data_IF_264039204692
#
_entry.id   IF_264039204692
#
_cell.length_a   1.000
_cell.length_b   1.000
_cell.length_c   1.000
_cell.angle_alpha   90.00
_cell.angle_beta   90.00
_cell.angle_gamma   90.00
#
_symmetry.space_group_name_H-M   'P 1'
#
loop_
_entity.id
_entity.type
_entity.pdbx_description
1 polymer ?
#
# COMPACT_ATOMS: atom_id res chain seq x y z
N UNK A 1 -27.47 -2.47 -38.50
CA UNK A 1 -28.19 -2.15 -36.90
C UNK A 1 -27.54 -1.80 -35.80
N UNK A 2 -26.76 -0.60 -35.41
CA UNK A 2 -25.77 0.46 -35.11
C UNK A 2 -26.41 0.31 -33.51
N UNK A 3 -25.78 -0.20 -32.41
CA UNK A 3 -26.17 -0.48 -30.93
C UNK A 3 -25.21 0.97 -30.37
N UNK A 4 -25.88 1.96 -29.97
CA UNK A 4 -24.85 3.07 -29.41
C UNK A 4 -24.05 2.33 -28.18
N UNK A 5 -23.09 2.17 -28.20
CA UNK A 5 -21.80 2.09 -26.83
C UNK A 5 -22.26 3.10 -25.84
N UNK A 6 -22.96 3.23 -25.56
CA UNK A 6 -23.22 4.17 -23.81
C UNK A 6 -22.42 3.98 -23.34
N UNK A 7 -21.11 4.58 -23.25
CA UNK A 7 -20.31 4.51 -21.71
C UNK A 7 -20.75 5.73 -21.11
N UNK A 8 -21.46 5.27 -20.55
CA UNK A 8 -21.70 5.54 -18.94
C UNK A 8 -20.40 5.96 -18.49
N UNK A 9 -19.68 6.95 -18.39
CA UNK A 9 -18.30 7.25 -17.02
C UNK A 9 -18.95 7.32 -16.06
N UNK A 10 -19.21 6.15 -15.49
CA UNK A 10 -18.60 6.11 -13.79
C UNK A 10 -17.52 6.58 -13.48
N UNK A 11 -17.45 7.69 -13.23
CA UNK A 11 -16.42 8.36 -12.69
C UNK A 11 -15.52 7.14 -11.89
N UNK A 12 -14.03 6.61 -11.75
CA UNK A 12 -13.75 5.37 -11.67
C UNK A 12 -13.49 6.33 -9.99
N UNK A 13 -14.06 5.04 -9.02
CA UNK A 13 -14.13 4.70 -8.06
C UNK A 13 -13.16 5.78 -7.39
N UNK A 14 -12.57 6.79 -7.01
CA UNK A 14 -11.14 7.40 -6.55
C UNK A 14 -10.53 6.61 -5.60
N UNK A 15 -9.55 5.57 -5.99
CA UNK A 15 -9.16 4.06 -5.46
C UNK A 15 -8.71 5.18 -3.87
N UNK A 16 -9.53 4.51 -2.73
CA UNK A 16 -9.04 4.49 -1.68
C UNK A 16 -7.20 4.68 -1.63
N UNK A 17 -6.77 5.19 -1.50
CA UNK A 17 -5.21 6.25 -1.63
C UNK A 17 -4.77 4.69 -0.29
N UNK A 18 -3.85 3.95 -0.82
CA UNK A 18 -3.26 3.60 0.50
C UNK A 18 -2.81 4.28 1.25
N UNK A 19 -2.66 4.80 2.32
CA UNK A 19 -2.47 5.45 3.36
C UNK A 19 -0.92 5.16 3.92
N UNK A 20 -0.18 5.92 3.56
CA UNK A 20 1.43 5.41 4.26
C UNK A 20 1.06 5.20 5.68
N UNK A 21 0.93 3.95 5.92
CA UNK A 21 0.75 3.56 7.57
C UNK A 21 1.61 3.17 7.77
N UNK A 22 3.37 3.10 7.13
CA UNK A 22 4.27 3.59 8.09
C UNK A 22 3.99 5.13 9.04
N UNK A 23 2.84 5.92 9.31
CA UNK A 23 2.92 7.00 10.28
C UNK A 23 3.92 6.40 11.44
N UNK A 24 4.99 7.09 12.08
CA UNK A 24 5.24 6.53 13.07
C UNK A 24 4.78 6.37 14.35
N UNK A 25 3.22 6.33 14.50
CA UNK A 25 2.48 6.55 15.42
C UNK A 25 1.94 5.11 15.97
N UNK A 26 2.16 3.86 15.13
CA UNK A 26 2.60 1.92 15.22
C UNK A 26 3.23 1.96 16.67
N UNK A 27 4.29 3.12 15.94
CA UNK A 27 5.64 2.47 17.13
C UNK A 27 6.17 3.77 18.34
N UNK A 28 4.72 4.63 18.42
CA UNK A 28 5.15 5.57 19.16
C UNK A 28 5.00 4.79 20.73
N UNK A 29 6.23 3.93 21.68
CA UNK A 29 6.21 3.92 22.95
C UNK A 29 6.17 5.20 23.41
N UNK A 30 5.05 5.80 24.01
CA UNK A 30 5.03 6.59 25.16
C UNK A 30 5.90 6.07 26.50
N UNK A 31 6.95 7.09 26.67
CA UNK A 31 7.70 6.41 27.71
C UNK A 31 6.67 6.24 29.25
N UNK A 32 6.96 4.81 29.67
CA UNK A 32 5.82 4.71 30.69
C UNK A 32 6.91 5.83 31.55
N UNK A 33 6.28 7.17 32.39
CA UNK A 33 7.04 7.80 33.05
C UNK A 33 6.26 6.92 34.75
N UNK A 34 5.02 6.15 34.68
CA UNK A 34 4.53 6.08 35.84
C UNK A 34 4.29 4.37 35.48
N UNK A 35 4.49 4.04 36.75
CA UNK A 35 3.85 2.46 36.99
C UNK A 35 2.20 2.16 36.57
N UNK A 36 1.39 2.40 35.06
CA UNK A 36 0.60 1.80 34.59
C UNK A 36 0.08 1.05 35.53
N UNK A 37 -1.42 1.48 36.63
CA UNK A 37 -2.07 0.40 36.26
C UNK A 37 -2.88 -0.40 35.56
N UNK A 38 -2.97 -1.68 35.21
CA UNK A 38 -3.67 -2.24 33.58
C UNK A 38 -5.11 -2.45 34.90
N UNK A 39 -6.41 -2.35 34.00
CA UNK A 39 -6.16 -1.92 32.14
C UNK A 39 -5.75 -0.71 31.97
N UNK A 40 -5.32 0.09 31.25
CA UNK A 40 -5.58 1.19 30.82
C UNK A 40 -5.96 2.31 29.91
N UNK A 41 -6.31 2.99 28.95
CA UNK A 41 -6.53 3.48 27.45
C UNK A 41 -5.62 4.52 26.98
N UNK A 42 -5.04 4.67 26.24
CA UNK A 42 -4.46 5.42 25.65
C UNK A 42 -5.07 5.86 23.79
N UNK A 43 -5.01 7.30 24.01
CA UNK A 43 -5.76 7.29 22.28
C UNK A 43 -4.80 8.26 21.87
N UNK A 44 -4.55 8.27 20.64
CA UNK A 44 -3.72 9.16 19.41
C UNK A 44 -4.66 9.25 18.60
N UNK A 45 -4.03 10.30 17.70
CA UNK A 45 -4.87 10.42 16.58
C UNK A 45 -4.11 11.40 15.56
N UNK A 46 -4.47 11.42 14.27
CA UNK A 46 -3.84 12.19 13.24
C UNK A 46 -5.39 12.99 12.61
N UNK A 47 -4.89 13.80 11.85
CA UNK A 47 -5.12 15.01 10.71
C UNK A 47 -5.10 15.18 9.28
N UNK A 48 -4.97 14.57 8.67
CA UNK A 48 -4.72 14.81 7.02
C UNK A 48 -5.50 15.88 6.17
N UNK A 49 -5.22 16.69 5.75
CA UNK A 49 -5.36 17.68 4.04
C UNK A 49 -4.23 17.20 3.63
N UNK A 50 -5.15 16.57 2.30
CA UNK A 50 -4.17 16.35 0.78
C UNK A 50 -4.91 16.88 -0.11
N UNK A 51 -3.93 17.29 -1.06
CA UNK A 51 -4.33 17.95 -2.00
C UNK A 51 -3.75 17.56 -3.47
N UNK A 52 -3.92 17.02 -4.49
CA UNK A 52 -2.80 16.60 -5.73
C UNK A 52 -3.79 17.08 -6.95
N UNK A 53 -3.11 17.03 -8.22
CA UNK A 53 -3.47 16.78 -9.38
C UNK A 53 -2.53 15.88 -10.07
N UNK A 54 -3.13 15.64 -11.25
CA UNK A 54 -2.33 14.80 -11.97
C UNK A 54 -3.02 14.56 -13.43
N UNK A 55 -2.32 14.03 -14.70
CA UNK A 55 -2.81 13.70 -15.86
C UNK A 55 -2.74 12.40 -15.92
N UNK A 56 -3.72 11.59 -16.63
CA UNK A 56 -3.52 10.18 -16.76
C UNK A 56 -4.05 10.13 -18.56
N UNK A 57 -3.10 9.56 -19.12
CA UNK A 57 -3.35 9.42 -20.39
C UNK A 57 -3.14 7.72 -21.30
N UNK A 58 -4.08 7.27 -21.92
CA UNK A 58 -4.34 6.28 -22.29
C UNK A 58 -4.55 6.26 -23.90
N UNK A 59 -3.90 5.32 -24.74
CA UNK A 59 -4.22 4.79 -25.71
C UNK A 59 -5.15 3.64 -26.12
N UNK A 60 -6.20 3.67 -26.38
CA UNK A 60 -6.71 2.23 -26.38
C UNK A 60 -7.31 2.05 -27.82
N UNK A 61 -6.67 0.71 -28.37
CA UNK A 61 -6.81 0.41 -29.89
C UNK A 61 -8.27 -0.40 -29.39
N UNK A 62 -9.13 0.42 -30.87
CA UNK A 62 -10.49 -0.08 -31.19
C UNK A 62 -10.29 -1.12 -32.20
N UNK A 63 -9.44 -1.20 -33.26
CA UNK A 63 -9.02 -2.55 -34.39
C UNK A 63 -7.52 -1.78 -34.52
N UNK A 64 -7.03 -2.60 -35.31
CA UNK A 64 -5.38 -2.58 -35.27
C UNK A 64 -4.53 -1.14 -35.90
N UNK A 65 -5.63 -0.42 -36.73
CA UNK A 65 -5.54 1.06 -37.20
C UNK A 65 -5.83 2.25 -36.63
N UNK A 66 -7.13 1.46 -35.52
CA UNK A 66 -7.84 2.59 -34.78
C UNK A 66 -7.34 2.61 -33.65
N UNK A 67 -6.46 3.99 -32.97
CA UNK A 67 -6.29 4.13 -31.27
C UNK A 67 -6.96 5.74 -30.99
N UNK A 68 -7.84 5.73 -29.90
CA UNK A 68 -8.39 6.65 -29.69
C UNK A 68 -7.24 6.50 -28.15
N UNK A 69 -7.17 7.96 -28.37
CA UNK A 69 -6.34 8.61 -27.09
C UNK A 69 -7.73 9.12 -26.18
N UNK A 70 -7.34 8.64 -24.89
CA UNK A 70 -8.08 9.20 -23.47
C UNK A 70 -7.65 9.60 -22.80
N UNK A 71 -7.11 11.21 -22.57
CA UNK A 71 -6.48 12.41 -21.55
C UNK A 71 -7.28 12.82 -20.69
N UNK A 72 -6.85 12.10 -19.60
CA UNK A 72 -7.93 12.76 -17.95
C UNK A 72 -7.10 13.41 -17.05
N UNK A 73 -7.91 14.44 -16.55
CA UNK A 73 -7.10 15.44 -15.63
C UNK A 73 -7.63 14.94 -14.03
N UNK A 74 -6.66 14.36 -13.18
CA UNK A 74 -6.89 13.84 -11.76
C UNK A 74 -6.91 15.31 -11.17
N UNK A 75 -7.88 15.40 -10.11
CA UNK A 75 -7.64 16.03 -9.02
C UNK A 75 -8.03 15.54 -7.91
N UNK A 76 -7.04 15.81 -6.57
CA UNK A 76 -6.96 14.99 -5.41
C UNK A 76 -7.45 15.89 -4.82
N UNK A 77 -8.44 16.27 -3.86
CA UNK A 77 -8.75 16.66 -2.21
C UNK A 77 -9.06 15.74 -1.16
N UNK A 78 -8.71 15.47 -0.24
CA UNK A 78 -8.98 14.67 0.68
C UNK A 78 -8.79 14.64 2.03
N UNK A 79 -9.62 14.47 2.88
CA UNK A 79 -9.52 14.89 4.30
C UNK A 79 -9.57 13.55 5.17
N UNK A 80 -8.71 13.21 6.19
CA UNK A 80 -8.97 12.32 7.03
C UNK A 80 -8.73 12.38 8.39
N UNK A 81 -9.51 11.62 9.46
CA UNK A 81 -9.53 11.64 10.41
C UNK A 81 -9.06 10.03 10.68
N UNK A 82 -7.87 10.50 11.34
CA UNK A 82 -8.29 8.54 12.29
C UNK A 82 -7.58 8.79 13.94
N UNK A 83 -8.38 8.11 14.33
CA UNK A 83 -8.27 7.86 16.05
C UNK A 83 -7.88 6.48 16.46
N UNK A 84 -7.00 6.69 17.59
CA UNK A 84 -6.10 5.06 17.40
C UNK A 84 -6.68 4.53 19.21
N UNK A 85 -7.60 4.48 19.88
CA UNK A 85 -7.80 4.20 21.13
C UNK A 85 -7.05 2.87 21.22
N UNK A 86 -5.84 2.51 22.33
CA UNK A 86 -5.66 1.28 22.83
C UNK A 86 -6.02 1.11 24.18
N UNK A 87 -6.17 -0.46 24.06
CA UNK A 87 -6.51 -0.71 25.77
C UNK A 87 -5.03 -1.74 26.03
N UNK A 88 -4.78 -1.48 26.83
CA UNK A 88 -3.52 -2.28 27.73
C UNK A 88 -4.12 -3.08 28.84
N UNK A 89 -3.89 -4.29 28.44
CA UNK A 89 -4.84 -5.43 29.35
C UNK A 89 -3.08 -5.44 30.38
N UNK A 90 -1.73 -5.95 30.00
CA UNK A 90 -0.75 -5.77 30.77
C UNK A 90 0.42 -5.16 29.62
N UNK A 91 1.97 -5.29 29.98
CA UNK A 91 2.58 -4.82 29.45
C UNK A 91 3.35 -5.29 28.24
N UNK A 92 2.55 -6.74 28.09
CA UNK A 92 3.04 -7.05 27.09
C UNK A 92 1.71 -7.62 25.72
N UNK A 93 -0.04 -7.35 26.06
CA UNK A 93 -1.15 -7.54 25.60
C UNK A 93 -1.67 -6.28 25.84
N UNK A 94 -1.96 -5.70 24.18
CA UNK A 94 -2.92 -4.68 24.14
C UNK A 94 -3.99 -5.35 22.64
N UNK A 95 -5.46 -4.37 22.87
CA UNK A 95 -6.20 -4.57 22.30
C UNK A 95 -5.93 -3.18 21.48
N UNK A 96 -5.58 -2.87 19.82
CA UNK A 96 -5.59 -2.22 19.12
C UNK A 96 -6.52 -1.54 18.24
N UNK A 97 -7.01 -0.18 18.21
CA UNK A 97 -7.99 -0.37 17.16
C UNK A 97 -7.98 1.27 16.38
N UNK A 98 -8.59 1.27 15.31
CA UNK A 98 -8.25 2.35 14.59
C UNK A 98 -10.24 3.01 14.23
N UNK A 99 -10.38 4.10 14.83
CA UNK A 99 -11.47 4.60 13.81
C UNK A 99 -10.92 5.61 12.58
N UNK A 100 -11.82 5.66 11.94
CA UNK A 100 -11.57 6.45 9.94
C UNK A 100 -12.18 7.29 9.87
N UNK A 101 -12.41 8.57 9.60
CA UNK A 101 -13.43 9.30 8.62
C UNK A 101 -12.68 9.92 7.80
N UNK A 102 -12.82 9.17 6.08
CA UNK A 102 -12.25 9.51 4.90
C UNK A 102 -13.17 10.08 4.19
N UNK A 103 -13.30 11.57 3.41
CA UNK A 103 -13.91 12.16 2.79
C UNK A 103 -13.26 12.88 1.92
N UNK A 104 -13.31 12.50 0.21
CA UNK A 104 -12.68 12.71 -1.07
C UNK A 104 -13.91 13.71 -1.23
N UNK A 105 -13.54 14.98 -1.34
CA UNK A 105 -14.61 16.34 -1.80
C UNK A 105 -15.10 16.36 -3.49
N UNK A 106 -14.95 15.35 -3.66
CA UNK A 106 -15.55 14.99 -5.24
C UNK A 106 -16.61 14.30 -5.00
N UNK A 107 -16.61 12.77 -4.04
CA UNK A 107 -17.86 12.23 -3.60
C UNK A 107 -18.94 12.82 -2.90
N UNK A 108 -19.62 13.98 -3.50
CA UNK A 108 -20.53 14.46 -2.65
C UNK A 108 -21.68 13.42 -2.50
N UNK A 109 -21.81 12.25 -2.88
CA UNK A 109 -23.05 10.96 -2.19
C UNK A 109 -22.50 10.12 -1.55
N UNK A 110 -21.15 10.29 -1.11
CA UNK A 110 -20.32 9.01 -0.60
C UNK A 110 -20.75 9.34 0.94
N UNK A 111 -21.16 8.21 1.69
CA UNK A 111 -21.63 8.41 3.31
C UNK A 111 -20.58 8.44 3.73
N UNK A 112 -20.38 9.81 4.27
CA UNK A 112 -19.45 9.70 5.69
C UNK A 112 -19.72 9.16 6.71
N UNK A 113 -19.09 8.49 6.74
CA UNK A 113 -19.22 7.40 7.98
C UNK A 113 -18.00 7.35 8.89
N UNK A 114 -17.29 7.67 10.27
CA UNK A 114 -16.76 7.16 11.28
C UNK A 114 -16.34 5.54 10.91
N UNK A 115 -16.22 4.92 10.42
CA UNK A 115 -16.09 2.85 10.38
C UNK A 115 -14.66 2.55 10.98
N UNK A 116 -14.59 1.37 11.72
CA UNK A 116 -13.59 1.19 12.47
C UNK A 116 -12.95 -0.11 11.13
N UNK A 117 -11.22 0.95 11.34
CA UNK A 117 -10.64 0.58 10.41
C UNK A 117 -9.80 -0.75 10.69
N UNK A 118 -9.76 -1.17 11.85
CA UNK A 118 -8.65 -2.00 12.45
C UNK A 118 -9.23 -2.09 13.53
N UNK A 119 -8.92 -3.46 14.20
CA UNK A 119 -9.50 -4.07 15.40
C UNK A 119 -8.45 -5.66 15.61
N UNK A 120 -7.84 -5.14 16.49
CA UNK A 120 -6.83 -6.43 16.46
C UNK A 120 -6.06 -7.00 18.01
N UNK A 121 -5.48 -7.56 18.54
CA UNK A 121 -5.25 -8.36 19.83
C UNK A 121 -3.69 -8.47 19.20
N UNK A 122 -2.59 -7.33 20.16
CA UNK A 122 -1.14 -7.84 20.12
C UNK A 122 -0.98 -7.90 21.55
N UNK A 123 0.31 -9.51 21.39
CA UNK A 123 0.79 -9.83 22.41
C UNK A 123 2.61 -9.59 21.74
N UNK A 124 3.01 -8.76 22.67
CA UNK A 124 4.85 -9.16 22.45
C UNK A 124 5.50 -9.25 23.64
N UNK A 125 6.42 -10.21 23.80
CA UNK A 125 6.75 -10.86 24.62
C UNK A 125 8.54 -11.19 24.31
N UNK A 126 9.59 -10.35 24.62
CA UNK A 126 10.97 -10.86 24.41
C UNK A 126 10.83 -10.71 22.39
N UNK A 127 11.10 -12.29 22.15
CA UNK A 127 11.80 -12.39 20.91
C UNK A 127 10.09 -12.97 20.04
N UNK A 128 8.87 -13.05 20.57
CA UNK A 128 7.75 -12.90 20.28
C UNK A 128 6.99 -11.99 19.75
N UNK A 129 6.46 -12.02 18.74
CA UNK A 129 5.20 -10.63 18.67
C UNK A 129 3.93 -11.52 18.13
N UNK A 130 2.48 -11.76 18.29
CA UNK A 130 1.65 -12.08 17.91
C UNK A 130 0.56 -11.16 17.56
N UNK A 131 0.00 -11.27 16.45
CA UNK A 131 -0.82 -9.91 15.95
C UNK A 131 -2.42 -10.75 15.64
N UNK A 132 -3.43 -10.68 16.45
CA UNK A 132 -4.47 -11.45 15.73
C UNK A 132 -5.54 -10.64 15.29
N UNK A 133 -6.76 -10.93 14.50
CA UNK A 133 -7.66 -9.63 14.13
C UNK A 133 -7.31 -9.17 12.86
N UNK A 134 -7.82 -7.65 12.65
CA UNK A 134 -8.11 -6.82 11.60
C UNK A 134 -6.70 -5.90 11.86
N UNK A 135 -5.67 -5.74 11.13
CA UNK A 135 -4.51 -4.99 11.39
C UNK A 135 -4.09 -4.67 9.97
N UNK A 136 -3.18 -3.77 9.40
CA UNK A 136 -2.83 -3.40 8.08
C UNK A 136 -1.07 -4.24 8.37
N UNK A 137 -1.50 -4.78 7.08
CA UNK A 137 -0.28 -5.54 6.29
C UNK A 137 0.25 -4.53 5.55
N UNK A 138 1.83 -4.33 5.93
CA UNK A 138 2.47 -3.47 5.01
C UNK A 138 4.02 -4.23 5.13
N UNK A 139 3.93 -4.60 3.61
CA UNK A 139 5.32 -5.55 3.42
C UNK A 139 6.25 -4.59 2.45
N UNK A 140 7.92 -4.62 2.87
CA UNK A 140 8.42 -4.17 2.59
C UNK A 140 8.26 -2.85 1.50
N UNK A 141 8.16 -1.47 2.31
CA UNK A 141 7.63 -0.33 1.67
C UNK A 141 6.54 -0.63 0.87
N UNK A 142 5.54 -1.03 1.01
CA UNK A 142 4.14 -1.59 0.37
C UNK A 142 4.15 -1.41 -0.91
N UNK A 143 5.45 -1.74 -1.52
CA UNK A 143 5.87 -2.47 -3.05
C UNK A 143 4.81 -3.00 -3.87
N UNK A 144 4.43 -3.95 -2.54
CA UNK A 144 3.42 -5.41 -3.36
C UNK A 144 2.70 -5.34 -2.40
N UNK A 145 2.30 -5.44 -0.85
CA UNK A 145 1.18 -5.19 -0.17
C UNK A 145 1.28 -3.67 1.00
N UNK A 146 -0.05 -2.91 1.03
CA UNK A 146 -0.57 -2.12 1.86
C UNK A 146 -1.67 -2.03 1.90
N UNK A 147 -2.20 -2.94 3.09
CA UNK A 147 -3.82 -3.07 2.84
C UNK A 147 -4.08 -3.17 4.63
N UNK A 148 -4.99 -3.21 4.84
CA UNK A 148 -5.85 -3.75 6.11
C UNK A 148 -6.31 -5.31 5.58
N UNK A 149 -5.92 -6.50 6.40
CA UNK A 149 -6.30 -7.45 6.14
C UNK A 149 -6.67 -8.07 7.76
N UNK A 150 -7.64 -9.03 7.56
CA UNK A 150 -8.52 -10.27 8.77
C UNK A 150 -7.22 -11.46 9.10
N UNK A 151 -6.67 -11.69 10.26
CA UNK A 151 -5.79 -12.39 9.69
C UNK A 151 -5.05 -13.06 11.23
N UNK A 152 -3.92 -13.70 11.09
CA UNK A 152 -2.83 -14.21 12.39
C UNK A 152 -1.60 -13.40 11.66
N UNK A 153 -0.60 -12.89 12.46
CA UNK A 153 0.58 -12.44 12.37
C UNK A 153 1.27 -12.76 13.12
N UNK A 154 2.47 -13.85 13.19
CA UNK A 154 3.33 -14.09 14.01
C UNK A 154 5.30 -13.92 14.00
N UNK A 155 5.94 -13.04 14.41
CA UNK A 155 7.15 -13.06 14.33
C UNK A 155 7.72 -13.40 15.43
N UNK A 156 8.70 -14.25 15.44
CA UNK A 156 9.73 -14.74 16.04
C UNK A 156 10.91 -14.02 15.77
N UNK A 157 12.07 -13.93 16.83
CA UNK A 157 13.32 -13.35 16.97
C UNK A 157 13.30 -11.53 16.84
N UNK A 158 14.46 -11.03 16.30
CA UNK A 158 14.62 -9.76 16.16
C UNK A 158 15.63 -9.44 14.96
N UNK A 159 15.59 -8.65 14.23
CA UNK A 159 16.04 -8.17 12.94
C UNK A 159 17.58 -7.62 13.56
N UNK A 160 17.86 -7.21 14.42
CA UNK A 160 19.27 -6.76 15.28
C UNK A 160 20.00 -7.88 15.43
N UNK A 161 19.13 -9.04 15.97
CA UNK A 161 19.84 -9.78 17.02
C UNK A 161 20.11 -10.69 16.60
N UNK A 162 20.85 -11.96 16.42
CA UNK A 162 21.48 -13.60 16.36
C UNK A 162 20.99 -13.87 15.32
N UNK A 163 20.31 -14.84 14.46
CA UNK A 163 19.95 -14.95 13.27
C UNK A 163 19.19 -13.91 12.39
N UNK A 164 18.29 -13.19 12.81
CA UNK A 164 17.41 -12.15 12.56
C UNK A 164 16.22 -12.73 12.82
N UNK A 165 15.03 -12.61 11.91
CA UNK A 165 13.41 -12.14 12.41
C UNK A 165 12.32 -13.17 11.22
N UNK A 166 11.71 -14.40 11.98
CA UNK A 166 11.27 -14.72 10.95
C UNK A 166 9.77 -14.58 10.79
N UNK A 167 8.72 -13.59 10.14
CA UNK A 167 7.67 -13.71 10.05
C UNK A 167 6.76 -14.18 9.42
N UNK A 168 5.68 -14.91 9.89
CA UNK A 168 4.30 -15.75 9.18
C UNK A 168 3.18 -14.89 9.53
N UNK A 169 2.87 -14.56 8.12
CA UNK A 169 1.26 -13.90 8.11
C UNK A 169 -0.13 -14.98 7.25
N UNK A 170 -0.75 -15.52 8.04
CA UNK A 170 -2.03 -15.84 6.98
C UNK A 170 -3.25 -15.54 7.10
N UNK A 171 -4.33 -14.95 6.03
CA UNK A 171 -4.94 -14.07 6.25
C UNK A 171 -6.09 -13.84 4.89
N UNK A 172 -6.59 -12.82 5.31
CA UNK A 172 -7.20 -12.26 3.53
C UNK A 172 -7.19 -10.75 3.68
N UNK A 173 -7.43 -10.16 2.62
CA UNK A 173 -7.64 -8.86 2.50
C UNK A 173 -8.99 -7.82 2.60
N UNK A 174 -8.87 -6.86 3.46
CA UNK A 174 -10.46 -6.23 3.25
C UNK A 174 -10.94 -5.45 1.99
N UNK A 175 -12.09 -5.64 2.59
CA UNK A 175 -12.36 -4.58 1.30
C UNK A 175 -13.52 -4.55 1.40
N UNK A 176 -14.56 -3.25 0.24
CA UNK A 176 -16.16 -3.51 -0.01
C UNK A 176 -16.94 -4.77 -0.34
N UNK A 177 -16.19 -4.97 -1.44
CA UNK A 177 -16.68 -5.94 -2.20
C UNK A 177 -16.06 -7.22 -2.64
N UNK A 178 -16.56 -8.51 -1.84
CA UNK A 178 -16.03 -9.89 -1.98
C UNK A 178 -15.35 -10.76 -2.72
N UNK A 179 -16.15 -9.97 -4.31
CA UNK A 179 -15.35 -10.47 -5.37
C UNK A 179 -13.69 -9.87 -5.83
N UNK A 180 -13.41 -9.44 -4.42
CA UNK A 180 -11.80 -8.85 -4.66
C UNK A 180 -11.07 -8.94 -3.52
N UNK A 181 -11.75 -9.70 -2.87
CA UNK A 181 -10.73 -10.13 -1.86
C UNK A 181 -9.70 -11.72 -1.93
N UNK A 182 -8.34 -11.30 -1.60
CA UNK A 182 -7.83 -12.28 -1.24
C UNK A 182 -7.66 -12.92 -0.07
N UNK A 183 -7.31 -14.16 -0.37
CA UNK A 183 -6.96 -15.13 0.98
C UNK A 183 -5.34 -15.47 0.68
N UNK A 184 -4.73 -15.49 1.46
CA UNK A 184 -3.24 -15.92 1.77
C UNK A 184 -2.56 -16.50 2.14
N UNK A 185 -1.17 -16.43 2.49
CA UNK A 185 -0.42 -16.46 3.22
C UNK A 185 1.44 -16.01 3.08
N UNK A 186 1.71 -15.50 3.75
CA UNK A 186 3.42 -15.01 3.68
C UNK A 186 4.42 -15.73 4.62
N UNK A 187 5.34 -15.26 3.96
CA UNK A 187 6.44 -15.63 5.30
C UNK A 187 7.93 -14.46 4.79
N UNK A 188 8.19 -13.89 6.01
CA UNK A 188 9.47 -13.22 5.82
C UNK A 188 10.68 -13.34 6.98
N UNK A 189 11.62 -13.33 6.25
CA UNK A 189 13.30 -13.29 7.29
C UNK A 189 13.67 -11.84 6.88
N UNK A 190 14.06 -11.52 7.77
CA UNK A 190 14.34 -10.09 8.13
C UNK A 190 16.09 -10.14 9.04
N UNK A 191 16.79 -9.49 8.63
CA UNK A 191 18.36 -9.80 9.25
C UNK A 191 18.78 -8.51 8.86
N UNK A 192 19.90 -8.26 9.92
CA UNK A 192 21.01 -6.87 9.90
C UNK A 192 22.38 -7.42 9.71
N UNK A 193 23.34 -7.07 9.43
CA UNK A 193 25.19 -7.04 9.65
C UNK A 193 25.11 -5.53 9.59
N UNK A 194 25.54 -4.98 10.42
CA UNK A 194 26.04 -3.79 10.35
C UNK A 194 24.66 -2.98 9.50
N UNK A 195 25.89 -2.23 8.60
CA UNK A 195 25.15 -1.09 7.76
C UNK A 195 23.66 -1.49 6.74
N UNK A 196 24.17 -3.25 6.76
CA UNK A 196 23.10 -4.03 5.50
C UNK A 196 22.12 -4.49 5.57
N UNK A 197 20.74 -4.00 5.52
CA UNK A 197 19.41 -4.95 6.22
C UNK A 197 18.96 -5.66 4.86
N UNK A 198 18.97 -6.66 5.18
CA UNK A 198 17.91 -7.59 4.32
C UNK A 198 16.74 -8.46 4.84
N UNK A 199 16.02 -8.16 3.37
CA UNK A 199 14.27 -9.05 3.68
C UNK A 199 14.20 -10.01 2.56
N UNK A 200 14.05 -11.08 3.03
CA UNK A 200 13.84 -12.00 2.02
C UNK A 200 11.97 -12.06 1.92
N UNK A 201 10.96 -12.48 1.70
CA UNK A 201 9.46 -12.58 0.97
C UNK A 201 9.25 -13.29 0.77
N UNK A 202 8.61 -14.48 0.60
CA UNK A 202 7.63 -15.24 -0.25
C UNK A 202 5.97 -15.09 0.07
N UNK A 203 5.60 -14.80 -0.75
CA UNK A 203 3.53 -14.30 -0.82
C UNK A 203 2.95 -15.75 -1.88
N UNK A 204 1.93 -16.29 -1.31
CA UNK A 204 1.10 -16.67 -2.00
C UNK A 204 -0.60 -16.70 -1.64
N UNK A 205 -0.73 -15.80 -2.70
CA UNK A 205 -2.34 -15.32 -2.07
C UNK A 205 -3.44 -15.58 -3.51
N UNK A 206 -4.72 -16.14 -3.29
CA UNK A 206 -5.82 -16.58 -4.19
C UNK A 206 -6.98 -15.81 -3.98
N UNK A 207 -7.84 -15.83 -4.93
CA UNK A 207 -8.71 -14.97 -5.12
C UNK A 207 -10.28 -15.83 -3.97
N UNK A 208 -10.72 -14.82 -3.36
CA UNK A 208 -11.95 -15.61 -2.17
C UNK A 208 -13.17 -16.62 -2.80
N UNK A 209 -13.81 -16.09 -3.42
CA UNK A 209 -14.32 -16.48 -4.94
C UNK A 209 -14.40 -17.07 -5.97
N UNK A 210 -14.48 -17.75 -6.63
CA UNK A 210 -14.33 -18.22 -7.95
C UNK A 210 -16.32 -17.61 -8.33
N UNK A 211 -15.70 -16.80 -9.45
CA UNK A 211 -16.86 -16.06 -9.79
C UNK A 211 -17.48 -17.05 -11.32
N UNK A 212 -18.20 -17.33 -10.95
CA UNK A 212 -18.91 -17.84 -12.28
C UNK A 212 -18.29 -17.23 -13.79
N UNK A 213 -17.81 -17.77 -14.57
CA UNK A 213 -17.45 -17.69 -16.15
C UNK A 213 -18.42 -16.69 -16.94
N UNK A 214 -19.61 -16.82 -16.76
CA UNK A 214 -20.63 -16.71 -17.36
C UNK A 214 -21.09 -15.41 -17.90
N UNK A 215 -20.16 -14.57 -17.05
CA UNK A 215 -20.64 -12.95 -17.44
C UNK A 215 -19.14 -12.46 -18.59
N UNK A 216 -19.40 -12.63 -19.24
CA UNK A 216 -18.04 -11.94 -20.29
C UNK A 216 -18.10 -10.92 -19.77
N UNK A 217 -16.73 -10.18 -19.52
CA UNK A 217 -16.58 -8.98 -19.35
C UNK A 217 -16.57 -8.27 -20.25
N UNK A 218 -17.42 -7.26 -20.06
CA UNK A 218 -17.73 -6.31 -20.86
C UNK A 218 -16.37 -5.39 -20.80
N UNK A 219 -15.98 -5.31 -22.29
CA UNK A 219 -14.22 -4.78 -21.98
C UNK A 219 -14.42 -3.36 -21.44
N UNK A 220 -13.90 -3.16 -20.58
CA UNK A 220 -13.99 -1.88 -20.40
C UNK A 220 -14.48 -1.63 -18.66
N UNK A 221 -14.83 -2.74 -17.95
CA UNK A 221 -15.28 -2.64 -16.90
C UNK A 221 -14.17 -3.18 -16.18
N UNK A 222 -13.06 -2.51 -15.80
CA UNK A 222 -12.04 -2.67 -14.63
C UNK A 222 -13.18 -3.93 -13.47
N UNK A 223 -12.04 -5.01 -13.40
CA UNK A 223 -11.95 -5.82 -12.89
C UNK A 223 -11.19 -5.10 -11.26
N UNK A 224 -12.12 -4.28 -10.53
CA UNK A 224 -11.29 -4.00 -9.65
C UNK A 224 -10.85 -4.79 -8.58
N UNK A 225 -9.49 -5.13 -8.88
CA UNK A 225 -9.05 -6.07 -8.26
C UNK A 225 -7.19 -6.52 -8.97
N UNK A 226 -6.55 -7.31 -8.49
CA UNK A 226 -4.92 -7.50 -9.14
C UNK A 226 -5.03 -7.77 -10.08
N UNK A 227 -6.26 -8.17 -10.83
CA UNK A 227 -6.60 -9.07 -11.93
C UNK A 227 -5.93 -10.19 -12.44
N UNK A 228 -5.79 -11.02 -11.21
CA UNK A 228 -5.33 -12.58 -11.02
C UNK A 228 -6.14 -13.33 -9.87
N UNK A 229 -6.40 -14.10 -10.15
CA UNK A 229 -7.21 -15.43 -9.53
C UNK A 229 -5.87 -15.75 -8.49
N UNK A 230 -4.91 -15.62 -9.11
CA UNK A 230 -3.91 -16.23 -8.08
C UNK A 230 -2.58 -15.82 -8.55
N UNK A 231 -1.35 -15.32 -7.17
CA UNK A 231 -0.42 -14.15 -7.36
C UNK A 231 0.73 -15.03 -6.38
N UNK A 232 1.84 -15.64 -6.60
CA UNK A 232 2.86 -15.73 -6.00
C UNK A 232 3.86 -15.05 -6.00
N UNK A 233 4.20 -14.09 -5.05
CA UNK A 233 5.41 -13.55 -5.29
C UNK A 233 6.53 -13.48 -4.45
N UNK A 234 7.79 -13.42 -4.86
CA UNK A 234 9.11 -13.58 -3.92
C UNK A 234 9.50 -12.24 -4.34
N UNK A 235 10.32 -11.77 -3.34
CA UNK A 235 10.56 -10.15 -3.06
C UNK A 235 11.92 -10.44 -1.92
N UNK A 236 13.10 -10.21 -2.66
CA UNK A 236 14.60 -9.54 -1.60
C UNK A 236 14.66 -8.45 -2.26
N UNK A 237 14.72 -7.33 -0.88
CA UNK A 237 14.97 -6.10 -0.48
C UNK A 237 16.37 -6.51 0.09
N UNK A 238 17.43 -5.34 0.10
CA UNK A 238 18.45 -5.06 0.11
C UNK A 238 18.55 -3.69 0.43
N UNK A 239 18.62 -2.86 1.79
CA UNK A 239 19.00 -1.94 2.13
C UNK A 239 20.27 -1.31 2.76
N UNK A 240 21.60 -0.41 2.27
CA UNK A 240 22.62 -0.41 2.65
C UNK A 240 22.98 0.97 3.37
N UNK A 241 22.90 1.28 4.02
CA UNK A 241 23.02 2.70 4.84
C UNK A 241 24.59 3.28 4.48
N UNK A 242 24.68 4.19 3.78
CA UNK A 242 25.86 4.67 2.94
C UNK A 242 26.66 5.45 4.20
N UNK A 243 25.68 6.72 4.56
CA UNK A 243 25.87 7.25 5.28
C UNK A 243 24.62 7.75 6.18
N UNK A 244 24.85 8.12 7.56
CA UNK A 244 23.89 8.26 8.31
C UNK A 244 22.49 8.59 8.16
N UNK A 245 22.85 9.41 7.04
CA UNK A 245 21.58 10.15 6.43
C UNK A 245 21.31 9.50 5.29
N UNK A 246 22.03 8.49 4.29
CA UNK A 246 22.29 8.01 3.08
C UNK A 246 21.90 6.50 3.04
N UNK A 247 20.53 6.08 2.72
CA UNK A 247 20.22 4.54 2.31
C UNK A 247 19.89 4.31 1.02
N UNK A 248 20.77 3.36 0.16
CA UNK A 248 20.15 3.11 -0.61
C UNK A 248 19.64 1.50 -0.77
N UNK A 249 18.29 1.09 -1.17
CA UNK A 249 17.47 0.39 -1.34
C UNK A 249 17.52 -0.44 -2.44
N UNK A 250 17.27 -1.90 -2.96
CA UNK A 250 16.91 -2.55 -4.10
C UNK A 250 16.11 -3.42 -3.73
N UNK A 251 15.07 -3.44 -3.85
CA UNK A 251 13.80 -4.78 -4.08
C UNK A 251 14.07 -5.49 -5.49
N UNK A 252 13.87 -6.70 -5.40
CA UNK A 252 14.60 -7.64 -6.38
C UNK A 252 13.04 -8.32 -6.49
N UNK A 253 12.74 -8.55 -7.54
CA UNK A 253 11.03 -8.96 -7.41
C UNK A 253 10.94 -10.14 -9.03
N UNK A 254 10.19 -11.28 -8.27
CA UNK A 254 10.02 -12.38 -9.25
C UNK A 254 8.37 -12.48 -8.97
N UNK A 255 7.51 -13.02 -9.75
CA UNK A 255 6.29 -13.00 -9.51
C UNK A 255 5.41 -13.99 -10.66
N UNK A 256 4.69 -14.88 -10.08
CA UNK A 256 3.68 -15.54 -10.93
C UNK A 256 2.35 -15.00 -11.09
N UNK A 257 1.75 -15.24 -12.21
CA UNK A 257 0.01 -14.66 -11.53
C UNK A 257 -0.39 -15.46 -12.59
N UNK A 258 -1.67 -16.23 -12.21
CA UNK A 258 -2.97 -16.79 -13.03
C UNK A 258 -3.51 -16.17 -13.08
N UNK A 259 -4.53 -16.44 -14.30
CA UNK A 259 -5.75 -16.10 -14.72
C UNK A 259 -6.72 -16.95 -15.03
N UNK A 260 -7.50 -17.76 -14.41
CA UNK A 260 -8.89 -18.59 -14.39
C UNK A 260 -9.21 -18.97 -15.82
N UNK A 261 -10.10 -17.30 -15.58
CA UNK A 261 -11.10 -16.91 -16.83
C UNK A 261 -10.64 -17.20 -18.00
N UNK A 262 -9.09 -16.16 -18.27
CA UNK A 262 -8.51 -16.17 -19.53
C UNK A 262 -7.50 -17.06 -19.73
N UNK A 263 -7.23 -17.81 -19.04
CA UNK A 263 -6.07 -18.68 -19.29
C UNK A 263 -4.82 -18.55 -19.00
N UNK A 264 -5.02 -16.75 -18.97
CA UNK A 264 -3.91 -16.00 -19.06
C UNK A 264 -2.62 -16.28 -17.88
N UNK A 265 -1.53 -16.74 -18.09
CA UNK A 265 -0.24 -17.06 -17.09
C UNK A 265 0.67 -16.29 -17.25
N UNK A 266 1.36 -15.75 -16.32
CA UNK A 266 2.36 -14.37 -16.37
C UNK A 266 3.57 -15.08 -15.55
N UNK A 267 4.47 -14.64 -15.50
CA UNK A 267 6.28 -15.01 -15.25
C UNK A 267 7.07 -13.76 -15.53
N UNK A 268 7.11 -13.01 -14.38
CA UNK A 268 7.68 -12.23 -14.42
C UNK A 268 8.85 -11.42 -13.48
N UNK A 269 9.77 -10.62 -13.84
CA UNK A 269 11.34 -10.11 -12.79
C UNK A 269 11.16 -8.89 -12.53
N UNK A 270 11.10 -8.12 -11.63
CA UNK A 270 11.54 -6.45 -11.93
C UNK A 270 12.23 -5.91 -10.56
N UNK A 271 12.17 -5.18 -10.42
CA UNK A 271 12.97 -3.96 -9.15
C UNK A 271 12.66 -2.92 -9.00
N UNK A 272 12.44 -2.77 -7.51
CA UNK A 272 12.61 -1.32 -7.07
C UNK A 272 13.67 -0.62 -6.57
N UNK A 273 14.38 0.35 -6.91
CA UNK A 273 15.43 1.27 -6.52
C UNK A 273 15.10 2.16 -5.44
N UNK A 274 15.79 2.55 -4.51
CA UNK A 274 15.40 4.04 -4.09
C UNK A 274 16.55 4.36 -3.38
N UNK A 275 16.68 5.52 -2.92
CA UNK A 275 17.89 6.85 -2.12
C UNK A 275 16.77 7.18 -0.93
N UNK A 276 16.93 6.81 -0.31
CA UNK A 276 16.32 8.12 1.26
C UNK A 276 17.32 8.49 1.64
N UNK A 277 17.10 9.99 1.82
CA UNK A 277 17.89 11.33 2.89
C UNK A 277 17.37 11.41 3.55
N UNK A 278 17.92 11.95 5.21
CA UNK A 278 16.98 12.09 6.50
C UNK A 278 16.49 10.72 7.20
N UNK A 279 16.05 11.79 8.05
CA UNK A 279 15.36 10.88 8.85
C UNK A 279 14.11 12.12 9.22
N UNK A 280 12.76 10.81 9.49
CA UNK A 280 11.59 11.95 9.98
C UNK A 280 11.75 11.88 11.76
N UNK A 281 11.69 12.78 12.44
CA UNK A 281 11.77 12.42 13.74
C UNK A 281 9.94 13.44 13.97
N UNK A 282 8.94 13.16 14.40
CA UNK A 282 7.49 13.80 14.36
C UNK A 282 7.63 14.96 15.69
N UNK A 283 8.71 14.42 16.64
CA UNK A 283 8.89 15.80 17.79
C UNK A 283 9.95 16.37 17.15
N UNK A 284 10.54 16.15 16.52
CA UNK A 284 11.82 17.43 16.39
C UNK A 284 11.52 18.28 15.45
N UNK A 285 11.23 19.33 15.61
CA UNK A 285 11.02 20.93 14.15
C UNK A 285 12.01 20.79 13.72
N UNK A 286 12.26 20.73 12.22
CA UNK A 286 12.46 21.04 11.15
C UNK A 286 13.38 19.65 10.57
N UNK A 287 13.18 18.63 11.17
CA UNK A 287 13.94 16.89 11.15
C UNK A 287 12.37 16.52 9.47
N UNK A 288 13.46 15.91 8.70
CA UNK A 288 12.81 15.80 7.13
C UNK A 288 13.53 14.29 6.57
N UNK A 289 12.79 13.57 5.49
CA UNK A 289 12.93 12.54 5.31
C UNK A 289 12.52 12.96 3.38
N UNK A 290 13.48 12.60 2.85
CA UNK A 290 13.39 12.72 1.64
C UNK A 290 13.41 11.29 0.58
N UNK A 291 12.87 10.96 -0.49
CA UNK A 291 13.21 9.51 -1.26
C UNK A 291 12.91 9.75 -2.63
N UNK A 292 13.73 9.48 -3.16
CA UNK A 292 13.80 8.90 -4.65
C UNK A 292 13.31 7.39 -5.52
N UNK A 293 12.57 7.25 -5.84
CA UNK A 293 12.10 5.60 -6.46
C UNK A 293 12.39 5.35 -7.78
N UNK A 294 12.79 4.44 -8.11
CA UNK A 294 12.42 3.68 -9.90
C UNK A 294 11.61 2.64 -9.54
N UNK A 295 10.90 2.77 -10.10
CA UNK A 295 9.70 0.99 -10.41
C UNK A 295 9.91 0.63 -11.90
N UNK A 296 10.27 -0.94 -11.39
CA UNK A 296 9.97 -1.96 -13.03
C UNK A 296 9.53 -2.78 -12.25
N UNK A 297 8.61 -2.54 -12.04
CA UNK A 297 7.19 -3.68 -11.24
C UNK A 297 6.64 -4.36 -12.24
N UNK A 298 6.37 -5.98 -12.07
CA UNK A 298 5.76 -6.73 -12.89
C UNK A 298 4.18 -6.42 -12.62
N UNK A 299 3.40 -6.44 -12.87
CA UNK A 299 1.90 -6.87 -13.01
C UNK A 299 1.55 -7.81 -11.96
N UNK A 300 1.98 -9.10 -11.93
CA UNK A 300 1.81 -9.48 -10.92
C UNK A 300 2.42 -9.82 -9.89
N UNK A 301 3.24 -8.47 -9.43
CA UNK A 301 4.22 -8.38 -7.93
C UNK A 301 2.79 -7.36 -7.11
N UNK A 302 2.08 -7.18 -8.16
CA UNK A 302 0.76 -5.41 -7.13
C UNK A 302 -0.30 -6.87 -6.66
N UNK A 303 -0.24 -7.12 -4.86
CA UNK A 303 -1.13 -7.63 -4.42
C UNK A 303 -2.51 -6.24 -4.46
N UNK A 304 -1.54 -5.01 -3.05
CA UNK A 304 -2.31 -3.82 -3.27
C UNK A 304 -1.36 -3.00 -3.12
N UNK A 305 -1.10 -2.05 -4.01
CA UNK A 305 -0.11 -1.31 -3.64
C UNK A 305 -0.20 0.24 -3.37
N UNK A 306 0.45 0.80 -2.57
CA UNK A 306 -0.09 1.86 -1.96
C UNK A 306 1.02 3.33 -2.29
N UNK A 307 1.96 3.26 -3.37
CA UNK A 307 2.04 4.55 -4.38
C UNK A 307 0.50 5.47 -3.99
N UNK A 308 0.95 6.16 -4.28
CA UNK A 308 -0.13 7.52 -3.99
C UNK A 308 -0.37 7.86 -5.60
N UNK A 309 0.46 7.44 -6.36
CA UNK A 309 -0.33 7.29 -7.99
C UNK A 309 -1.15 6.41 -7.84
N UNK A 310 -1.81 6.91 -8.53
CA UNK A 310 -3.41 5.75 -8.90
C UNK A 310 -2.55 4.77 -9.87
N UNK A 311 -1.98 3.44 -9.24
CA UNK A 311 -1.43 2.28 -9.38
C UNK A 311 -2.60 0.78 -9.99
N UNK A 312 -3.76 1.44 -10.11
CA UNK A 312 -5.19 0.81 -10.42
C UNK A 312 -5.04 0.44 -12.19
N UNK A 313 -4.54 1.50 -12.67
CA UNK A 313 -4.69 1.29 -13.92
C UNK A 313 -3.31 -0.03 -14.72
N UNK A 314 -2.18 -0.02 -13.66
CA UNK A 314 -1.47 -0.67 -14.03
C UNK A 314 -1.31 -2.10 -13.59
N UNK A 315 -2.41 -2.85 -12.92
CA UNK A 315 -2.03 -4.33 -11.66
C UNK A 315 -1.87 -5.19 -13.26
N UNK A 316 -2.59 -5.05 -14.10
CA UNK A 316 -2.59 -5.97 -15.46
C UNK A 316 -1.45 -5.88 -16.55
N UNK A 317 -0.60 -4.72 -16.22
CA UNK A 317 0.12 -4.59 -17.21
C UNK A 317 1.70 -4.41 -16.35
N UNK A 318 1.81 -4.28 -15.33
CA UNK A 318 2.95 -3.89 -14.50
C UNK A 318 3.56 -2.20 -15.03
N UNK A 319 4.04 -1.24 -14.24
CA UNK A 319 4.51 -0.32 -14.45
C UNK A 319 6.10 -0.32 -14.29
N UNK A 320 6.69 1.07 -15.03
CA UNK A 320 7.98 1.33 -14.89
C UNK A 320 7.77 2.90 -14.59
N UNK A 321 8.91 3.79 -14.12
CA UNK A 321 8.95 5.41 -14.16
C UNK A 321 9.41 5.76 -12.37
N UNK A 322 8.73 6.48 -11.97
CA UNK A 322 9.51 7.86 -11.00
C UNK A 322 8.58 7.79 -10.35
N UNK A 323 9.05 7.61 -9.13
CA UNK A 323 8.57 8.31 -7.58
C UNK A 323 9.31 8.99 -6.71
N UNK A 324 9.35 10.40 -6.42
CA UNK A 324 9.46 11.20 -4.99
C UNK A 324 8.90 11.91 -3.99
N UNK A 325 9.47 11.69 -3.06
CA UNK A 325 8.29 12.55 -1.68
C UNK A 325 9.69 12.90 -0.64
N UNK A 326 9.11 14.36 -0.38
CA UNK A 326 9.95 14.94 1.11
C UNK A 326 8.45 15.08 2.12
N UNK A 327 8.90 14.76 2.79
CA UNK A 327 8.36 14.87 4.66
C UNK A 327 8.69 16.01 5.12
N UNK A 328 8.60 16.55 5.76
CA UNK A 328 9.24 17.97 6.70
C UNK A 328 8.46 18.03 7.88
N UNK A 329 8.89 18.13 9.13
CA UNK A 329 8.32 18.68 10.30
C UNK A 329 8.52 19.80 10.69
N UNK A 330 7.41 20.99 10.52
CA UNK A 330 7.31 22.22 10.61
C UNK A 330 7.24 22.74 11.97
N UNK A 331 6.48 22.07 12.64
CA UNK A 331 6.73 21.96 14.56
C UNK A 331 6.11 20.17 14.62
N UNK A 332 6.71 20.13 16.44
CA UNK A 332 6.09 18.92 16.81
C UNK A 332 4.89 19.24 16.52
N UNK A 333 4.27 17.74 16.21
CA UNK A 333 2.93 17.15 16.13
C UNK A 333 2.33 18.04 14.31
N UNK A 334 3.02 18.65 13.73
CA UNK A 334 2.89 18.96 12.38
C UNK A 334 3.64 18.32 11.36
N UNK A 335 3.22 17.98 10.39
CA UNK A 335 4.07 17.03 9.07
C UNK A 335 3.20 17.93 7.89
N UNK A 336 4.42 18.31 7.06
CA UNK A 336 3.61 18.88 5.52
C UNK A 336 4.64 17.29 4.59
N UNK A 337 3.73 16.97 3.53
CA UNK A 337 4.78 16.50 2.57
C UNK A 337 4.37 17.17 1.39
N UNK A 338 5.45 16.79 0.20
CA UNK A 338 4.84 16.42 -1.16
C UNK A 338 5.57 15.36 -2.08
N UNK A 339 4.37 14.82 -2.84
CA UNK A 339 5.27 13.68 -3.00
C UNK A 339 5.08 14.03 -4.78
N UNK A 340 5.91 13.34 -5.95
CA UNK A 340 4.91 13.05 -7.03
C UNK A 340 5.52 11.78 -8.10
N UNK A 341 4.73 11.22 -9.01
CA UNK A 341 4.98 10.03 -9.82
C UNK A 341 5.16 10.41 -11.20
N UNK A 342 5.84 10.05 -11.72
CA UNK A 342 5.47 9.77 -13.60
C UNK A 342 5.83 8.19 -13.34
N UNK A 343 4.45 8.27 -14.14
CA UNK A 343 4.56 6.37 -14.23
C UNK A 343 4.04 5.69 -15.80
N UNK A 344 4.31 4.84 -16.31
CA UNK A 344 4.13 4.45 -17.58
C UNK A 344 3.96 3.10 -17.28
N UNK A 345 2.25 2.37 -18.27
CA UNK A 345 2.73 0.31 -18.07
C UNK A 345 3.90 0.26 -18.84
N UNK A 346 4.52 -0.97 -18.58
CA UNK A 346 5.66 -2.20 -18.35
C UNK A 346 5.15 -2.67 -19.95
N UNK A 347 4.54 -3.60 -20.01
CA UNK A 347 4.18 -3.86 -21.08
C UNK A 347 2.44 -3.48 -21.60
N UNK A 348 2.54 -3.63 -22.98
CA UNK A 348 1.63 -3.22 -24.03
C UNK A 348 0.82 -4.92 -24.25
N UNK A 349 -0.66 -4.91 -24.16
CA UNK A 349 -0.96 -5.96 -25.14
C UNK A 349 -1.58 -5.40 -26.05
N UNK A 350 -2.36 -6.07 -27.37
CA UNK A 350 -3.47 -6.09 -28.51
C UNK A 350 -4.16 -5.22 -28.48
N UNK A 351 -4.33 -4.66 -27.33
CA UNK A 351 -5.72 -3.97 -26.74
C UNK A 351 -5.55 -2.75 -25.77
N UNK A 352 -4.44 -2.86 -25.32
CA UNK A 352 -4.04 -1.65 -24.66
C UNK A 352 -2.86 -0.89 -24.93
N UNK A 353 -2.79 0.18 -25.38
CA UNK A 353 -1.93 1.24 -26.06
C UNK A 353 -0.90 1.74 -24.75
N UNK A 354 -0.42 2.86 -25.06
CA UNK A 354 0.72 3.17 -24.02
C UNK A 354 -0.29 4.01 -22.97
N UNK A 355 0.16 3.43 -21.48
CA UNK A 355 -0.66 4.47 -20.41
C UNK A 355 0.47 5.07 -19.85
N UNK A 356 -0.13 6.35 -19.74
CA UNK A 356 1.40 7.11 -18.72
C UNK A 356 -0.10 7.77 -17.53
N UNK A 357 0.68 7.91 -16.25
CA UNK A 357 0.35 8.35 -15.20
C UNK A 357 1.41 9.82 -14.61
N UNK A 358 1.04 10.95 -14.95
CA UNK A 358 1.54 12.06 -13.92
C UNK A 358 0.78 12.56 -12.70
N UNK A 359 1.42 12.79 -11.69
CA UNK A 359 0.23 13.09 -10.27
C UNK A 359 1.39 13.98 -9.42
N UNK A 360 1.40 14.83 -8.89
CA UNK A 360 2.12 15.44 -7.57
C UNK A 360 0.76 16.28 -6.30
N UNK A 361 1.36 15.49 -5.62
CA UNK A 361 0.29 15.69 -4.44
C UNK A 361 1.13 16.43 -2.95
N UNK A 362 0.18 17.11 -2.22
CA UNK A 362 0.77 17.77 -1.26
C UNK A 362 -0.38 17.53 0.06
N UNK A 363 0.22 17.19 0.90
CA UNK A 363 -0.18 17.12 2.63
C UNK A 363 0.32 17.46 3.72
N UNK A 364 -0.68 18.18 4.81
CA UNK A 364 -0.61 18.63 5.79
C UNK A 364 -1.42 18.00 6.76
N UNK A 365 -0.34 17.39 7.99
CA UNK A 365 -1.06 16.06 8.37
C UNK A 365 -0.93 16.88 10.52
N UNK A 366 -2.02 16.80 10.91
CA UNK A 366 -1.64 17.28 12.39
C UNK A 366 -1.83 16.05 13.36
N UNK A 367 -0.53 15.58 14.14
CA UNK A 367 -1.13 14.53 15.24
C UNK A 367 -1.38 15.24 16.79
N UNK A 368 -1.61 13.95 17.37
CA UNK A 368 -2.42 14.74 18.77
C UNK A 368 -2.51 13.01 19.49
#
# INVERSE_FOLDING_TARGET
MLIPLGLSASSPAVPERPVDDTAPLENQEIPVTEKNTYPYVDIHGDYRWLWGRGQFRADSRTAPDKVRRHDERIYLTTRRLRLFPFIHFSEKTSLRTQLEDLRNDKDANADHHLYLGRLYVQHEQARLKVEAGRFNYYLLDGNVIDKKVDGLRLRLGERTTGPGSLTFFAGRTTGSDDRHRLRGWSLLYSSQHGRLKSDAAYLDFRRLQDLPSSRPSLIGQSRAGTGFDEQRIAEWRLMYELTPKLTASLDLLHAWGRHDADGYDTTDSGFVAALTYGHLDERQKGSYEAWIRYYDQPSASILYHTMDGDTTFFRRMGFCGWGARLDYIVQPGLAWAVEGFSLKNRHHTAWTGAFRETVIGTSLTAYF
#
